data_IF_829657661294
#
_entry.id   IF_829657661294
#
_cell.length_a   1.000
_cell.length_b   1.000
_cell.length_c   1.000
_cell.angle_alpha   90.00
_cell.angle_beta   90.00
_cell.angle_gamma   90.00
#
_symmetry.space_group_name_H-M   'P 1'
#
loop_
_entity.id
_entity.type
_entity.pdbx_description
1 polymer ?
#
# COMPACT_ATOMS: atom_id res chain seq x y z
N UNK A 1 -11.60 -0.93 33.45
CA UNK A 1 -11.11 -2.34 33.80
C UNK A 1 -10.23 -2.42 32.19
N UNK A 2 -8.98 -2.15 32.12
CA UNK A 2 -8.47 -1.91 30.99
C UNK A 2 -8.14 -3.62 30.61
N UNK A 3 -8.91 -3.79 29.54
CA UNK A 3 -8.31 -4.85 28.03
C UNK A 3 -6.79 -4.46 27.78
N UNK A 4 -5.17 -4.40 28.48
CA UNK A 4 -4.33 -4.80 27.78
C UNK A 4 -4.49 -5.88 26.76
N UNK A 5 -4.17 -5.42 25.56
CA UNK A 5 -4.40 -6.80 24.43
C UNK A 5 -3.14 -6.45 24.08
N UNK A 6 -2.62 -7.41 24.64
CA UNK A 6 -0.77 -8.05 24.33
C UNK A 6 -1.06 -8.13 23.08
N UNK A 7 -0.01 -8.01 21.90
CA UNK A 7 0.60 -8.55 20.84
C UNK A 7 1.24 -9.78 21.31
N UNK A 8 1.41 -11.18 20.86
CA UNK A 8 1.97 -12.00 20.94
C UNK A 8 3.15 -12.34 20.69
N UNK A 9 4.34 -10.97 20.60
CA UNK A 9 5.48 -11.79 20.58
C UNK A 9 5.89 -13.18 22.03
N UNK A 10 5.15 -14.27 21.18
CA UNK A 10 5.39 -15.27 21.77
C UNK A 10 6.23 -15.72 23.28
N UNK A 11 6.11 -15.16 24.55
CA UNK A 11 7.49 -15.95 25.44
C UNK A 11 7.16 -17.40 25.20
N UNK A 12 8.16 -17.70 24.80
CA UNK A 12 8.92 -19.35 24.35
C UNK A 12 8.81 -20.11 25.46
N UNK A 13 8.51 -19.90 26.72
CA UNK A 13 8.06 -21.04 27.58
C UNK A 13 6.65 -21.26 27.45
N UNK A 14 5.40 -21.11 27.11
CA UNK A 14 4.16 -21.67 27.33
C UNK A 14 2.95 -21.93 25.83
N UNK A 15 3.30 -20.90 25.02
CA UNK A 15 2.90 -21.54 23.64
C UNK A 15 2.93 -22.94 22.77
N UNK A 16 1.84 -23.58 22.84
CA UNK A 16 1.70 -24.95 22.89
C UNK A 16 1.53 -24.86 21.07
N UNK A 17 2.81 -25.59 20.79
CA UNK A 17 2.72 -25.63 18.90
C UNK A 17 1.12 -26.25 18.78
N UNK A 18 0.71 -25.79 17.51
CA UNK A 18 -0.79 -26.74 16.34
C UNK A 18 -0.46 -27.03 15.75
N UNK A 19 -0.44 -28.46 15.76
CA UNK A 19 -0.99 -29.00 13.89
C UNK A 19 -1.02 -28.26 12.95
N UNK A 20 -1.11 -28.65 11.65
CA UNK A 20 -1.53 -27.66 10.79
C UNK A 20 -3.10 -28.48 10.86
N UNK A 21 -3.14 -29.18 11.15
CA UNK A 21 -4.54 -29.89 11.08
C UNK A 21 -5.52 -29.26 11.97
N UNK A 22 -5.26 -29.41 13.15
CA UNK A 22 -5.78 -28.31 14.78
C UNK A 22 -5.95 -26.81 14.03
N UNK A 23 -4.94 -26.00 13.49
CA UNK A 23 -5.51 -24.68 12.89
C UNK A 23 -6.08 -24.84 11.82
N UNK A 24 -6.72 -25.69 10.89
CA UNK A 24 -7.43 -26.02 9.72
C UNK A 24 -8.94 -26.22 10.64
N UNK A 25 -8.94 -26.73 11.51
CA UNK A 25 -9.89 -27.09 11.83
C UNK A 25 -11.02 -26.35 13.01
N UNK A 26 -9.72 -25.18 13.52
CA UNK A 26 -10.04 -23.93 14.33
C UNK A 26 -10.78 -22.69 13.59
N UNK A 27 -9.83 -22.88 11.95
CA UNK A 27 -10.32 -21.91 10.59
C UNK A 27 -11.91 -22.63 10.39
N UNK A 28 -12.41 -23.67 10.38
CA UNK A 28 -13.46 -23.98 10.07
C UNK A 28 -14.55 -23.78 11.05
N UNK A 29 -14.11 -23.99 12.19
CA UNK A 29 -15.26 -23.80 13.51
C UNK A 29 -15.65 -22.17 13.21
N UNK A 30 -14.90 -21.07 13.14
CA UNK A 30 -15.37 -19.98 13.26
C UNK A 30 -16.72 -19.69 12.17
N UNK A 31 -17.33 -20.44 11.31
CA UNK A 31 -17.75 -20.35 9.77
C UNK A 31 -19.10 -20.74 10.99
N UNK A 32 -19.28 -21.14 12.36
CA UNK A 32 -20.58 -21.07 12.84
C UNK A 32 -20.94 -19.66 13.46
N UNK A 33 -19.85 -18.66 14.01
CA UNK A 33 -20.11 -16.99 14.17
C UNK A 33 -20.42 -16.19 13.14
N UNK A 34 -19.39 -16.63 12.02
CA UNK A 34 -19.13 -16.32 11.01
C UNK A 34 -19.20 -16.72 9.62
N UNK A 35 -20.25 -17.14 8.93
CA UNK A 35 -20.48 -17.86 7.60
C UNK A 35 -19.90 -17.07 6.88
N UNK A 36 -19.01 -17.60 5.84
CA UNK A 36 -18.42 -17.01 4.63
C UNK A 36 -19.38 -16.23 3.37
N UNK A 37 -20.46 -16.47 3.59
CA UNK A 37 -21.49 -16.05 2.96
C UNK A 37 -22.15 -14.32 3.52
N UNK A 38 -21.49 -14.61 4.87
CA UNK A 38 -22.37 -13.63 5.72
C UNK A 38 -21.10 -12.24 5.47
N UNK A 39 -19.78 -12.09 5.09
CA UNK A 39 -18.83 -11.08 4.54
C UNK A 39 -19.93 -10.59 2.89
N UNK A 40 -20.46 -11.08 2.51
CA UNK A 40 -21.67 -9.89 1.18
C UNK A 40 -21.91 -9.07 1.37
N UNK A 41 -22.41 -9.06 2.48
CA UNK A 41 -23.17 -8.05 3.55
C UNK A 41 -22.61 -6.76 3.28
N UNK A 42 -22.72 -5.63 2.98
CA UNK A 42 -22.61 -4.36 3.31
C UNK A 42 -23.64 -3.57 3.64
N UNK A 43 -23.82 -3.49 5.14
CA UNK A 43 -25.07 -2.03 5.47
C UNK A 43 -24.04 -1.21 6.26
N UNK A 44 -24.44 0.49 5.39
CA UNK A 44 -23.95 1.81 6.23
C UNK A 44 -24.16 1.56 8.18
N UNK A 45 -23.11 2.01 9.10
CA UNK A 45 -23.70 2.26 10.27
C UNK A 45 -25.16 3.52 10.19
N UNK A 46 -26.20 3.20 11.01
CA UNK A 46 -27.38 3.65 10.95
C UNK A 46 -27.83 5.19 11.29
N UNK A 47 -26.53 5.83 12.17
CA UNK A 47 -26.20 6.79 12.48
C UNK A 47 -24.62 7.51 12.77
N UNK A 48 -24.18 8.34 12.21
CA UNK A 48 -23.13 9.14 12.72
C UNK A 48 -22.23 9.09 11.49
N UNK A 49 -22.24 8.47 10.38
CA UNK A 49 -21.30 8.39 9.42
C UNK A 49 -21.60 9.53 8.46
N UNK A 50 -20.47 10.62 8.93
CA UNK A 50 -20.85 11.75 7.77
C UNK A 50 -18.86 11.49 7.03
N UNK A 51 -19.05 10.91 5.65
CA UNK A 51 -17.72 10.59 5.47
C UNK A 51 -17.05 11.92 4.76
N UNK A 52 -17.58 12.89 4.84
CA UNK A 52 -16.32 14.98 4.69
C UNK A 52 -16.32 14.70 5.94
N UNK A 53 -16.22 14.58 7.29
CA UNK A 53 -15.90 14.45 8.65
C UNK A 53 -14.91 13.45 8.89
N UNK A 54 -15.20 12.66 8.22
CA UNK A 54 -13.92 11.39 8.30
C UNK A 54 -12.85 12.27 7.43
N UNK A 55 -13.00 12.64 6.37
CA UNK A 55 -11.98 13.11 5.40
C UNK A 55 -11.20 14.25 6.17
N UNK A 56 -11.95 15.45 6.48
CA UNK A 56 -11.51 16.72 7.41
C UNK A 56 -11.21 16.30 8.25
N UNK A 57 -11.09 15.17 9.33
CA UNK A 57 -10.64 14.61 10.42
C UNK A 57 -9.27 13.87 9.81
N UNK A 58 -9.22 13.54 8.69
CA UNK A 58 -7.56 12.94 8.38
C UNK A 58 -6.87 13.78 7.57
N UNK A 59 -7.22 15.09 7.36
CA UNK A 59 -5.90 16.26 7.00
C UNK A 59 -5.17 16.82 8.24
N UNK A 60 -5.94 16.33 9.59
CA UNK A 60 -4.86 16.83 10.80
C UNK A 60 -3.34 16.63 10.94
N UNK A 61 -2.54 17.61 10.83
CA UNK A 61 -1.32 17.35 10.75
C UNK A 61 -0.50 17.83 9.57
N UNK A 62 -1.52 17.91 8.53
CA UNK A 62 -1.26 18.11 7.16
C UNK A 62 -0.84 19.48 6.85
N UNK A 63 0.37 19.68 5.72
CA UNK A 63 0.35 21.03 4.90
C UNK A 63 -0.85 21.70 4.81
N UNK A 64 -1.36 22.70 5.36
CA UNK A 64 -3.09 23.45 5.07
C UNK A 64 -2.96 23.48 3.50
N UNK A 65 -1.51 24.26 2.97
CA UNK A 65 -1.74 24.91 1.05
C UNK A 65 -1.85 23.74 0.21
N UNK A 66 -1.59 22.43 0.69
CA UNK A 66 -1.77 21.12 -0.47
C UNK A 66 -2.99 20.69 -0.08
N UNK A 67 -3.96 20.70 0.96
CA UNK A 67 -5.08 20.00 1.38
C UNK A 67 -6.26 20.34 0.40
N UNK A 68 -6.29 21.61 -0.58
CA UNK A 68 -7.04 21.82 -1.28
C UNK A 68 -7.11 20.77 -2.81
N UNK A 69 -4.96 20.56 -3.39
CA UNK A 69 -4.75 19.55 -4.08
C UNK A 69 -5.22 18.08 -3.57
N UNK A 70 -5.32 17.69 -2.81
CA UNK A 70 -5.62 16.62 -1.90
C UNK A 70 -7.24 15.96 -2.36
N UNK A 71 -7.91 17.21 -2.41
CA UNK A 71 -9.48 17.18 -3.20
C UNK A 71 -9.43 17.17 -4.13
N UNK A 72 -9.10 18.08 -5.05
CA UNK A 72 -9.13 18.07 -6.26
C UNK A 72 -8.50 16.83 -6.50
N UNK A 73 -7.45 15.69 -6.68
CA UNK A 73 -7.38 15.11 -6.82
C UNK A 73 -8.14 13.65 -7.19
N UNK A 74 -8.74 14.14 -5.42
CA UNK A 74 -9.93 12.82 -5.02
C UNK A 74 -11.00 12.75 -5.94
N UNK A 75 -11.31 13.92 -5.96
CA UNK A 75 -12.60 14.72 -7.24
C UNK A 75 -12.24 13.85 -8.30
N UNK A 76 -11.49 13.56 -9.31
CA UNK A 76 -11.18 12.89 -10.24
C UNK A 76 -12.31 12.01 -11.08
N UNK A 77 -11.97 11.14 -10.05
CA UNK A 77 -13.30 10.00 -9.99
C UNK A 77 -13.39 9.09 -8.52
N UNK A 78 -14.67 8.53 -8.84
CA UNK A 78 -14.69 7.48 -7.59
C UNK A 78 -13.66 6.50 -7.50
N UNK A 79 -12.52 6.16 -8.18
CA UNK A 79 -11.50 5.33 -7.96
C UNK A 79 -10.39 6.19 -7.06
N UNK A 80 -10.34 7.14 -7.78
CA UNK A 80 -9.48 8.24 -7.04
C UNK A 80 -9.68 8.98 -5.96
N UNK A 81 -10.87 8.70 -5.40
CA UNK A 81 -11.49 8.77 -4.15
C UNK A 81 -11.33 8.18 -3.54
N UNK A 82 -11.55 6.45 -3.96
CA UNK A 82 -11.03 5.62 -2.62
C UNK A 82 -9.63 5.38 -2.41
N UNK A 83 -8.96 6.08 -3.32
CA UNK A 83 -7.68 6.13 -3.15
C UNK A 83 -7.36 6.90 -2.20
N UNK A 84 -7.47 7.91 -1.79
CA UNK A 84 -7.68 9.07 -0.67
C UNK A 84 -8.50 8.92 0.37
N UNK A 85 -9.08 7.98 0.34
CA UNK A 85 -9.94 7.80 1.43
C UNK A 85 -9.92 6.68 2.31
N UNK A 86 -8.53 5.52 2.16
CA UNK A 86 -8.19 4.50 3.15
C UNK A 86 -8.72 4.80 4.44
N UNK A 87 -8.96 5.82 5.40
CA UNK A 87 -9.51 6.02 6.21
C UNK A 87 -11.16 5.88 6.72
N UNK A 88 -11.59 6.12 5.73
CA UNK A 88 -13.43 5.88 5.59
C UNK A 88 -13.30 4.48 5.55
N UNK A 89 -12.49 3.93 4.83
CA UNK A 89 -12.91 2.36 4.74
C UNK A 89 -12.38 1.81 6.06
N UNK A 90 -11.55 1.79 6.14
CA UNK A 90 -11.24 1.80 7.82
C UNK A 90 -12.38 2.13 8.95
N UNK A 91 -13.00 2.62 9.07
CA UNK A 91 -14.07 3.20 9.68
C UNK A 91 -15.51 2.35 9.58
N UNK A 92 -15.31 1.62 8.51
CA UNK A 92 -16.39 1.24 8.11
C UNK A 92 -16.42 -0.40 8.14
N UNK A 93 -14.98 -0.55 8.20
CA UNK A 93 -14.93 -2.55 8.02
C UNK A 93 -15.22 -2.53 10.01
N UNK A 94 -14.31 -1.59 10.38
CA UNK A 94 -14.64 -2.05 11.64
C UNK A 94 -15.79 -2.24 12.33
N UNK A 95 -17.01 -1.65 11.43
CA UNK A 95 -18.77 -1.77 12.09
C UNK A 95 -18.52 -3.66 11.45
N UNK A 96 -18.20 -3.60 10.43
CA UNK A 96 -18.32 -5.23 9.88
C UNK A 96 -17.87 -6.50 10.63
N UNK A 97 -18.51 -7.30 10.62
CA UNK A 97 -18.20 -8.74 11.07
C UNK A 97 -16.97 -9.51 10.73
N UNK A 98 -15.85 -9.43 11.55
CA UNK A 98 -14.78 -10.31 11.13
C UNK A 98 -14.26 -11.57 12.04
N UNK A 99 -13.58 -12.01 11.61
CA UNK A 99 -12.99 -13.65 12.36
C UNK A 99 -11.73 -13.38 13.49
N UNK A 100 -11.75 -12.23 13.44
CA UNK A 100 -10.39 -11.35 14.36
C UNK A 100 -9.13 -12.20 14.30
N UNK A 101 -8.96 -13.01 12.98
CA UNK A 101 -7.72 -13.85 12.48
C UNK A 101 -6.93 -12.32 12.27
N UNK A 102 -5.77 -12.17 13.12
CA UNK A 102 -5.27 -10.91 12.51
C UNK A 102 -4.00 -11.27 11.86
N UNK A 103 -3.63 -10.36 10.85
CA UNK A 103 -2.33 -10.61 10.06
C UNK A 103 -1.35 -9.07 10.22
N UNK A 104 -0.28 -9.06 9.64
CA UNK A 104 0.54 -7.43 9.27
C UNK A 104 -0.49 -7.24 7.82
N UNK A 105 -1.13 -6.00 7.83
CA UNK A 105 -2.17 -5.59 6.92
C UNK A 105 -1.40 -4.66 6.31
N UNK A 106 -1.45 -4.33 4.50
CA UNK A 106 -1.40 -3.11 3.99
C UNK A 106 -2.24 -1.63 4.60
N UNK A 107 -3.26 -2.28 4.81
CA UNK A 107 -4.21 -1.07 5.55
C UNK A 107 -4.83 -0.23 3.91
N UNK A 108 -3.94 0.26 3.15
CA UNK A 108 -4.11 0.83 2.05
C UNK A 108 -4.38 0.11 0.71
N UNK A 109 -4.62 -1.15 1.05
CA UNK A 109 -4.94 -2.26 -0.33
C UNK A 109 -5.36 -2.03 -1.06
N UNK A 110 -5.43 -1.26 -2.05
CA UNK A 110 -6.24 -1.53 -3.74
C UNK A 110 -4.87 -1.58 -4.85
N UNK A 111 -5.69 -2.26 -5.85
CA UNK A 111 -5.11 -2.60 -7.04
C UNK A 111 -3.45 -1.45 -7.53
N UNK A 112 -3.70 -0.38 -7.43
CA UNK A 112 -2.30 0.25 -7.81
C UNK A 112 -1.07 0.46 -7.23
N UNK A 113 -1.84 -0.44 -5.90
CA UNK A 113 -0.76 -0.31 -4.74
C UNK A 113 0.02 -1.82 -5.42
N UNK A 114 0.16 -2.73 -6.42
CA UNK A 114 0.49 -3.54 -6.70
C UNK A 114 1.16 -3.24 -7.66
N UNK A 115 2.44 -4.11 -8.09
CA UNK A 115 3.31 -3.83 -9.38
C UNK A 115 4.35 -4.71 -9.72
N UNK A 116 5.43 -4.76 -10.89
CA UNK A 116 6.93 -4.88 -10.75
C UNK A 116 7.47 -3.87 -9.74
N UNK A 117 8.83 -4.36 -9.27
CA UNK A 117 9.80 -3.41 -9.08
C UNK A 117 10.91 -5.01 -8.97
N UNK A 118 12.27 -4.03 -9.20
CA UNK A 118 13.27 -4.10 -8.73
C UNK A 118 13.98 -4.96 -7.18
N UNK A 119 14.33 -6.23 -7.10
CA UNK A 119 15.41 -6.66 -5.90
C UNK A 119 16.74 -6.59 -5.52
N UNK A 120 17.34 -6.40 -4.62
CA UNK A 120 18.67 -5.82 -4.67
C UNK A 120 19.15 -6.33 -5.57
N UNK A 121 19.00 -7.34 -6.35
CA UNK A 121 19.65 -8.17 -7.21
C UNK A 121 19.46 -8.54 -8.76
N UNK A 122 18.47 -7.40 -8.96
CA UNK A 122 18.31 -6.30 -10.10
C UNK A 122 17.04 -7.43 -10.85
N UNK A 123 16.07 -8.57 -9.69
CA UNK A 123 15.19 -9.79 -10.43
C UNK A 123 14.31 -8.44 -10.63
N UNK A 124 12.85 -8.87 -11.21
CA UNK A 124 11.85 -8.21 -11.15
C UNK A 124 10.72 -8.87 -10.38
N UNK A 125 10.26 -8.31 -9.58
CA UNK A 125 9.14 -9.32 -8.45
C UNK A 125 7.82 -8.54 -8.71
N UNK A 126 6.83 -8.76 -8.51
CA UNK A 126 5.19 -8.21 -8.32
C UNK A 126 4.98 -8.44 -7.24
N UNK A 127 4.97 -7.51 -6.25
CA UNK A 127 4.51 -7.38 -4.90
C UNK A 127 3.46 -5.84 -4.87
N UNK A 128 3.30 -6.14 -3.22
CA UNK A 128 2.65 -4.64 -3.02
C UNK A 128 3.77 -3.31 -2.77
N UNK A 129 3.51 -2.05 -3.22
CA UNK A 129 4.47 -0.76 -3.09
C UNK A 129 4.09 0.19 -2.22
N UNK A 130 2.51 0.12 -1.33
CA UNK A 130 2.31 1.10 0.16
C UNK A 130 1.77 0.83 0.89
N UNK A 131 3.29 0.88 1.91
CA UNK A 131 2.82 0.73 3.01
C UNK A 131 2.83 1.64 4.25
N UNK A 132 2.41 2.87 3.45
CA UNK A 132 2.07 3.91 4.49
C UNK A 132 1.45 3.89 5.78
N UNK A 133 0.38 2.70 5.88
CA UNK A 133 -1.00 2.33 6.96
C UNK A 133 -0.45 1.09 7.59
N UNK A 134 0.30 0.13 7.11
CA UNK A 134 0.30 -1.13 7.35
C UNK A 134 0.51 -1.30 8.85
N UNK A 135 -0.81 -1.72 9.63
CA UNK A 135 -0.52 -1.88 11.10
C UNK A 135 -1.48 -3.85 11.13
N UNK A 136 -0.99 -4.35 12.26
CA UNK A 136 -1.69 -5.82 12.79
C UNK A 136 -3.46 -5.56 12.22
N UNK A 137 -4.38 -5.78 11.61
CA UNK A 137 -5.55 -5.71 11.24
C UNK A 137 -5.77 -7.38 11.11
N UNK A 138 -7.34 -7.87 11.04
CA UNK A 138 -8.20 -8.36 10.53
C UNK A 138 -7.79 -8.31 9.18
N UNK A 139 -7.37 -10.02 8.34
CA UNK A 139 -6.73 -10.38 6.96
C UNK A 139 -7.92 -9.64 6.04
N UNK A 140 -9.56 -9.80 6.52
CA UNK A 140 -10.78 -9.64 5.75
C UNK A 140 -10.63 -8.06 5.21
N UNK A 141 -9.97 -6.86 6.12
CA UNK A 141 -9.58 -5.55 5.28
C UNK A 141 -9.20 -5.18 4.55
N UNK A 142 -7.89 -5.85 4.31
CA UNK A 142 -7.18 -5.88 2.88
C UNK A 142 -8.12 -6.21 1.78
N UNK A 143 -8.22 -7.51 2.03
CA UNK A 143 -9.48 -8.11 0.67
C UNK A 143 -9.87 -7.55 0.37
N UNK A 144 -11.09 -7.30 1.54
CA UNK A 144 -12.33 -6.36 1.05
C UNK A 144 -11.78 -5.26 0.62
N UNK A 145 -10.81 -4.20 0.53
CA UNK A 145 -10.66 -3.32 0.07
C UNK A 145 -10.03 -3.52 -1.39
N UNK A 146 -9.09 -4.60 -1.49
CA UNK A 146 -8.78 -5.01 -3.08
C UNK A 146 -9.57 -5.32 -3.48
N UNK A 147 -10.79 -5.86 -2.99
CA UNK A 147 -11.78 -6.50 -4.56
C UNK A 147 -12.61 -5.27 -4.84
N UNK A 148 -13.20 -4.27 -4.27
CA UNK A 148 -13.71 -2.90 -3.97
C UNK A 148 -12.83 -2.02 -5.07
N UNK A 149 -11.90 -2.19 -4.81
CA UNK A 149 -10.63 -1.09 -5.94
C UNK A 149 -11.17 -2.12 -7.47
N UNK A 150 -11.11 -3.26 -7.50
CA UNK A 150 -11.63 -4.19 -8.64
C UNK A 150 -12.29 -3.36 -9.52
N UNK A 151 -14.01 -3.24 -8.70
CA UNK A 151 -15.06 -2.84 -8.81
C UNK A 151 -14.96 -1.66 -9.61
N UNK A 152 -14.41 -0.68 -8.73
CA UNK A 152 -14.69 1.00 -9.02
C UNK A 152 -13.57 0.83 -10.38
N UNK A 153 -12.12 0.47 -10.61
CA UNK A 153 -11.86 0.89 -11.55
C UNK A 153 -11.95 0.20 -12.92
N UNK A 154 -12.96 -0.82 -13.07
CA UNK A 154 -13.86 -1.71 -13.82
C UNK A 154 -14.82 -0.77 -14.13
N UNK A 155 -15.53 0.13 -13.65
CA UNK A 155 -16.30 0.67 -13.75
C UNK A 155 -16.06 2.28 -14.14
N UNK A 156 -14.95 2.66 -13.72
CA UNK A 156 -13.90 4.19 -14.56
C UNK A 156 -13.36 3.82 -15.44
N UNK A 157 -13.39 2.53 -16.09
CA UNK A 157 -12.84 2.31 -17.53
C UNK A 157 -14.27 1.46 -18.46
N UNK A 158 -15.15 1.92 -17.56
CA UNK A 158 -16.44 1.71 -18.48
C UNK A 158 -16.70 0.13 -18.93
N UNK A 159 -16.30 -1.09 -18.13
CA UNK A 159 -16.54 -2.30 -17.94
C UNK A 159 -17.90 -2.12 -16.94
N UNK A 160 -18.94 -3.26 -17.38
CA UNK A 160 -19.90 -3.61 -17.21
C UNK A 160 -19.73 -4.24 -15.29
N UNK A 161 -20.66 -4.01 -14.60
CA UNK A 161 -20.59 -4.53 -13.36
C UNK A 161 -20.21 -5.89 -13.03
N UNK A 162 -20.56 -6.52 -14.30
CA UNK A 162 -20.68 -8.58 -14.08
C UNK A 162 -18.83 -8.72 -14.51
N UNK A 163 -18.54 -7.79 -15.25
CA UNK A 163 -16.74 -8.12 -15.50
C UNK A 163 -15.98 -7.35 -14.62
N UNK A 164 -16.45 -6.80 -13.65
CA UNK A 164 -15.67 -5.84 -13.00
C UNK A 164 -15.60 -6.77 -11.83
N UNK A 165 -17.40 -7.21 -11.28
CA UNK A 165 -17.59 -8.38 -10.57
C UNK A 165 -16.56 -9.68 -10.50
N UNK A 166 -16.74 -9.67 -11.37
CA UNK A 166 -15.52 -11.50 -11.99
C UNK A 166 -14.59 -11.35 -11.99
N UNK A 167 -13.58 -9.77 -12.03
CA UNK A 167 -12.02 -9.64 -11.44
C UNK A 167 -12.53 -9.51 -9.69
N UNK A 168 -12.89 -9.28 -9.06
CA UNK A 168 -13.20 -9.15 -7.57
C UNK A 168 -13.32 -10.23 -7.16
N UNK A 169 -13.85 -11.66 -7.81
CA UNK A 169 -14.21 -12.79 -7.43
C UNK A 169 -12.98 -13.85 -7.56
N UNK A 170 -12.41 -13.23 -8.83
CA UNK A 170 -10.80 -13.56 -9.74
C UNK A 170 -9.89 -13.76 -8.54
N UNK A 171 -9.80 -12.32 -8.17
CA UNK A 171 -8.93 -11.97 -7.08
C UNK A 171 -8.99 -12.60 -5.76
N UNK A 172 -10.33 -12.67 -4.96
CA UNK A 172 -10.63 -13.47 -3.66
C UNK A 172 -10.71 -14.94 -3.87
N UNK A 173 -10.78 -15.71 -4.81
CA UNK A 173 -9.99 -16.90 -5.45
C UNK A 173 -9.10 -17.27 -5.63
N UNK A 174 -7.96 -16.27 -5.88
CA UNK A 174 -6.65 -16.18 -5.91
C UNK A 174 -6.18 -16.59 -4.76
N UNK A 175 -6.61 -15.40 -3.63
CA UNK A 175 -6.25 -15.35 -2.65
C UNK A 175 -6.58 -16.88 -1.91
N UNK A 176 -7.59 -17.23 -1.69
CA UNK A 176 -7.96 -18.52 -1.05
C UNK A 176 -7.31 -19.89 -1.66
N UNK A 177 -6.98 -19.42 -2.83
CA UNK A 177 -6.13 -20.81 -3.20
C UNK A 177 -4.83 -20.86 -2.46
N UNK A 178 -4.19 -19.37 -3.27
CA UNK A 178 -2.74 -19.11 -2.53
C UNK A 178 -1.93 -19.47 -1.14
N UNK A 179 -3.55 -18.77 -0.65
CA UNK A 179 -3.62 -19.42 0.95
C UNK A 179 -3.39 -20.43 1.70
N UNK A 180 -4.22 -21.42 1.13
CA UNK A 180 -4.17 -22.85 1.10
C UNK A 180 -2.83 -23.43 0.61
N UNK A 181 -2.17 -23.22 -0.61
CA UNK A 181 -0.80 -23.57 -0.97
C UNK A 181 0.24 -23.41 -0.15
N UNK A 182 0.50 -22.25 0.46
CA UNK A 182 0.96 -21.66 1.76
C UNK A 182 0.75 -22.11 3.33
N UNK A 183 -0.32 -22.43 3.36
CA UNK A 183 -0.57 -23.50 4.54
C UNK A 183 -0.10 -24.62 4.67
N UNK A 184 0.79 -25.64 3.93
CA UNK A 184 1.33 -26.57 3.52
C UNK A 184 2.90 -26.59 3.52
N UNK A 185 3.46 -25.35 3.29
CA UNK A 185 4.62 -24.86 2.96
C UNK A 185 4.98 -24.77 4.79
N UNK A 186 6.60 -25.00 4.67
CA UNK A 186 7.09 -24.66 6.45
C UNK A 186 7.07 -22.90 6.07
N UNK A 187 7.45 -22.45 7.44
CA UNK A 187 7.19 -21.12 7.75
C UNK A 187 8.78 -20.73 7.02
N UNK A 188 9.82 -20.98 6.74
CA UNK A 188 10.91 -20.73 5.82
C UNK A 188 10.71 -20.70 4.32
N UNK A 189 10.08 -21.77 3.99
CA UNK A 189 9.75 -21.99 2.25
C UNK A 189 8.46 -20.85 2.21
N UNK A 190 7.81 -20.75 3.07
CA UNK A 190 6.42 -19.11 2.58
C UNK A 190 7.57 -17.90 2.86
N UNK A 191 8.15 -17.72 4.06
CA UNK A 191 9.19 -16.61 3.42
C UNK A 191 10.17 -16.37 2.47
N UNK A 192 10.77 -18.17 1.72
CA UNK A 192 11.10 -17.49 0.31
C UNK A 192 10.45 -17.56 -0.74
N UNK A 193 9.33 -17.64 -0.49
CA UNK A 193 8.11 -17.65 -2.39
C UNK A 193 8.85 -16.04 -2.49
N UNK A 194 8.57 -15.49 -3.81
CA UNK A 194 8.18 -14.54 -4.59
C UNK A 194 7.21 -15.04 -6.03
N UNK A 195 6.92 -14.08 -6.29
CA UNK A 195 6.17 -13.61 -8.09
C UNK A 195 7.13 -13.06 -8.54
N UNK A 196 8.10 -13.98 -9.41
CA UNK A 196 8.69 -13.27 -9.86
C UNK A 196 8.66 -12.85 -11.64
N UNK A 197 8.84 -12.21 -12.30
CA UNK A 197 8.69 -11.75 -13.55
C UNK A 197 8.62 -13.30 -14.92
N UNK A 198 9.16 -13.89 -14.63
CA UNK A 198 9.95 -15.26 -15.17
C UNK A 198 8.56 -15.95 -15.16
N UNK A 199 8.33 -16.13 -13.97
CA UNK A 199 7.05 -16.84 -13.16
C UNK A 199 5.54 -15.98 -14.18
N UNK A 200 5.42 -14.91 -14.24
CA UNK A 200 4.39 -14.36 -14.31
C UNK A 200 4.34 -14.23 -15.95
N UNK A 201 5.52 -14.44 -16.78
CA UNK A 201 5.57 -14.84 -18.34
C UNK A 201 4.84 -16.17 -18.23
N UNK A 202 5.56 -17.31 -17.91
CA UNK A 202 5.05 -18.59 -18.31
C UNK A 202 3.76 -19.14 -17.80
N UNK A 203 3.08 -18.60 -16.61
CA UNK A 203 1.60 -18.36 -16.22
C UNK A 203 0.94 -17.69 -17.83
N UNK A 204 1.28 -17.03 -18.47
CA UNK A 204 0.61 -16.86 -19.96
C UNK A 204 -0.43 -17.79 -20.46
N UNK A 205 -1.61 -17.50 -20.54
CA UNK A 205 -2.05 -18.29 -20.82
C UNK A 205 -2.62 -18.74 -22.30
N UNK A 206 -1.75 -17.73 -23.44
CA UNK A 206 -1.67 -17.99 -24.63
C UNK A 206 -0.24 -16.76 -24.95
N UNK A 207 -0.04 -17.09 -26.15
CA UNK A 207 1.65 -17.13 -26.68
C UNK A 207 1.14 -15.09 -27.15
N UNK A 208 0.31 -14.65 -27.46
CA UNK A 208 -0.20 -13.07 -27.16
C UNK A 208 0.36 -12.64 -26.01
N UNK A 209 -0.64 -12.81 -25.06
CA UNK A 209 -0.23 -12.43 -23.41
C UNK A 209 1.28 -12.64 -22.95
N UNK A 210 1.64 -14.06 -23.61
CA UNK A 210 3.21 -14.02 -23.49
C UNK A 210 4.14 -12.93 -23.48
N UNK A 211 4.15 -12.51 -24.83
CA UNK A 211 4.78 -11.40 -25.57
C UNK A 211 4.54 -10.20 -25.28
N UNK A 212 3.39 -10.08 -24.34
CA UNK A 212 2.64 -8.56 -23.96
C UNK A 212 3.68 -8.23 -22.49
N UNK A 213 3.57 -9.58 -21.56
CA UNK A 213 4.35 -9.82 -20.35
C UNK A 213 5.86 -9.62 -20.34
N UNK A 214 6.95 -10.36 -21.51
CA UNK A 214 7.51 -10.06 -21.94
C UNK A 214 8.20 -8.51 -22.57
N UNK A 215 7.16 -7.99 -22.82
CA UNK A 215 7.29 -6.42 -23.51
C UNK A 215 7.31 -5.38 -22.38
N UNK A 216 6.76 -5.59 -21.68
CA UNK A 216 5.89 -4.63 -20.15
C UNK A 216 7.37 -5.19 -19.58
N UNK A 217 7.37 -6.54 -19.01
CA UNK A 217 8.67 -6.59 -17.84
C UNK A 217 10.50 -5.77 -18.49
N UNK A 218 10.63 -6.27 -20.36
CA UNK A 218 11.56 -5.31 -20.88
C UNK A 218 11.53 -3.78 -20.50
N UNK A 219 10.19 -3.55 -20.46
CA UNK A 219 10.15 -2.25 -20.60
C UNK A 219 10.03 -1.60 -18.94
N UNK A 220 10.05 -2.38 -17.86
CA UNK A 220 10.30 -2.10 -16.32
C UNK A 220 11.67 -2.51 -16.01
N UNK A 221 12.28 -3.32 -16.61
CA UNK A 221 13.95 -2.96 -16.36
C UNK A 221 14.59 -1.64 -17.45
N UNK A 222 13.72 -1.08 -18.28
CA UNK A 222 14.62 0.96 -18.58
C UNK A 222 14.01 1.62 -17.32
N UNK A 223 13.29 1.20 -16.63
CA UNK A 223 13.05 2.46 -16.04
C UNK A 223 13.68 2.39 -14.35
N UNK A 224 15.07 2.53 -14.58
CA UNK A 224 16.15 3.09 -13.78
C UNK A 224 16.66 4.76 -13.24
N UNK A 225 16.77 4.93 -12.20
CA UNK A 225 16.79 6.03 -11.69
C UNK A 225 17.65 6.96 -12.91
N UNK A 226 18.79 6.41 -13.78
CA UNK A 226 19.67 7.10 -14.53
C UNK A 226 18.12 7.77 -15.87
N UNK A 227 17.05 7.09 -16.06
CA UNK A 227 16.42 7.70 -17.12
C UNK A 227 15.68 8.93 -16.08
N UNK A 228 15.49 9.25 -14.82
CA UNK A 228 14.67 9.84 -14.02
C UNK A 228 15.61 11.22 -14.02
N UNK A 229 16.70 11.10 -13.30
CA UNK A 229 17.53 12.26 -13.02
C UNK A 229 17.82 13.33 -13.70
N UNK A 230 18.37 12.97 -15.63
CA UNK A 230 17.95 14.49 -16.56
C UNK A 230 16.22 14.79 -16.66
N UNK A 231 15.79 14.18 -15.77
CA UNK A 231 13.99 15.06 -16.45
C UNK A 231 13.68 16.05 -14.92
N UNK A 232 14.63 15.87 -13.40
CA UNK A 232 14.06 16.53 -12.91
C UNK A 232 15.02 17.39 -12.23
N UNK A 233 16.24 17.05 -11.99
CA UNK A 233 17.88 18.02 -11.66
C UNK A 233 17.83 19.02 -13.12
N UNK A 234 18.58 19.90 -12.50
CA UNK A 234 19.44 21.01 -13.62
C UNK A 234 21.05 21.24 -12.96
N UNK A 235 21.41 22.10 -13.41
CA UNK A 235 22.62 22.82 -12.77
C UNK A 235 22.51 24.46 -12.63
N UNK A 236 23.07 24.62 -11.58
CA UNK A 236 22.83 25.88 -11.29
C UNK A 236 24.07 26.23 -10.06
N UNK A 237 25.07 27.31 -10.61
CA UNK A 237 25.94 27.63 -9.96
C UNK A 237 27.24 26.59 -9.36
N UNK A 238 27.50 25.70 -10.82
CA UNK A 238 28.55 24.20 -10.68
C UNK A 238 27.98 23.01 -9.83
N UNK A 239 26.57 23.65 -9.05
CA UNK A 239 25.90 22.03 -8.38
C UNK A 239 24.76 21.50 -9.06
N UNK A 240 24.00 20.33 -8.64
CA UNK A 240 23.24 19.96 -9.62
C UNK A 240 21.86 20.06 -8.73
N UNK A 241 20.82 20.48 -9.25
CA UNK A 241 19.77 20.66 -8.08
C UNK A 241 18.30 20.43 -8.57
N UNK A 242 17.39 20.38 -7.84
CA UNK A 242 15.82 20.07 -8.56
C UNK A 242 15.62 21.19 -9.12
N UNK A 243 14.80 21.38 -9.93
CA UNK A 243 14.24 21.57 -10.58
C UNK A 243 12.79 22.23 -10.02
N UNK A 244 12.24 23.55 -9.51
CA UNK A 244 11.31 24.33 -8.77
C UNK A 244 10.25 24.18 -9.87
N UNK A 245 8.87 23.31 -9.25
CA UNK A 245 7.72 23.42 -9.95
C UNK A 245 6.54 23.55 -8.98
N UNK A 246 6.28 24.47 -7.86
CA UNK A 246 5.85 24.82 -7.19
C UNK A 246 4.22 24.89 -7.89
N UNK A 247 3.37 24.40 -7.01
CA UNK A 247 3.20 23.66 -5.60
C UNK A 247 3.67 22.22 -5.40
N UNK A 248 4.11 21.48 -6.41
CA UNK A 248 4.41 20.17 -6.81
C UNK A 248 5.96 19.69 -6.72
N UNK A 249 6.97 20.70 -6.75
CA UNK A 249 8.40 20.48 -6.30
C UNK A 249 8.71 21.45 -5.89
N UNK A 250 9.41 21.60 -5.00
CA UNK A 250 9.80 23.12 -4.30
C UNK A 250 10.73 23.22 -3.28
N UNK A 251 11.94 23.59 -3.34
CA UNK A 251 12.58 23.56 -2.23
C UNK A 251 11.88 24.47 -0.92
N UNK A 252 11.81 24.13 0.62
CA UNK A 252 11.54 24.77 1.42
C UNK A 252 12.64 25.75 2.08
N UNK A 253 12.18 27.15 2.01
CA UNK A 253 12.77 27.96 2.87
C UNK A 253 12.33 28.03 4.64
N UNK A 254 13.42 27.08 4.79
CA UNK A 254 13.22 27.17 6.34
C UNK A 254 14.66 27.56 6.85
N UNK A 255 14.54 28.39 7.91
CA UNK A 255 15.87 28.61 8.47
C UNK A 255 16.52 26.92 9.14
N UNK A 256 17.49 26.90 9.15
CA UNK A 256 18.94 25.64 9.69
C UNK A 256 18.11 24.45 9.14
N UNK A 257 17.86 24.41 7.92
CA UNK A 257 17.08 23.65 7.35
C UNK A 257 18.27 22.45 6.87
N UNK A 258 19.59 22.81 6.42
CA UNK A 258 20.63 22.32 6.08
C UNK A 258 21.20 21.21 7.33
N UNK A 259 20.99 21.98 8.52
CA UNK A 259 21.35 21.30 10.07
C UNK A 259 20.30 20.19 10.56
N UNK A 260 19.12 20.39 10.07
CA UNK A 260 18.32 19.52 10.00
C UNK A 260 17.83 18.55 9.12
N UNK A 261 18.26 18.51 8.16
CA UNK A 261 18.31 17.49 6.78
C UNK A 261 19.70 16.24 7.39
N UNK A 262 20.64 16.85 7.59
CA UNK A 262 21.71 16.44 8.35
C UNK A 262 21.94 15.42 9.61
N UNK A 263 20.93 16.12 10.12
CA UNK A 263 20.68 15.17 12.03
C UNK A 263 19.86 13.94 11.09
N UNK A 264 18.89 14.57 10.31
CA UNK A 264 17.68 13.37 9.88
C UNK A 264 18.17 12.10 9.65
N UNK A 265 19.27 12.90 8.39
CA UNK A 265 19.84 11.29 7.73
C UNK A 265 21.35 10.49 8.73
N UNK A 266 21.59 11.55 9.73
CA UNK A 266 22.56 10.65 10.64
C UNK A 266 21.62 9.28 11.46
N UNK A 267 20.21 9.87 12.05
CA UNK A 267 19.47 9.18 12.41
C UNK A 267 19.43 8.00 11.61
N UNK A 268 18.66 8.26 10.28
CA UNK A 268 18.14 7.58 9.61
C UNK A 268 19.69 6.27 9.17
N UNK A 269 21.07 6.89 8.89
CA UNK A 269 21.62 6.27 8.83
C UNK A 269 21.91 4.84 9.72
N UNK A 270 21.56 5.43 10.99
CA UNK A 270 21.57 4.47 12.32
C UNK A 270 20.58 3.30 12.15
N UNK A 271 19.42 3.68 11.51
CA UNK A 271 18.54 2.57 11.11
C UNK A 271 18.49 1.21 10.35
N UNK A 272 19.50 1.84 9.30
CA UNK A 272 20.19 0.40 8.34
C UNK A 272 21.28 -0.26 8.70
N UNK A 273 21.11 -1.46 8.34
CA UNK A 273 22.13 -2.50 8.70
C UNK A 273 23.47 -1.85 8.61
N UNK A 274 24.67 -2.62 8.90
CA UNK A 274 25.89 -1.55 8.79
C UNK A 274 26.24 -1.66 7.92
N UNK A 275 26.39 -3.19 6.84
CA UNK A 275 27.04 -3.23 5.61
C UNK A 275 26.20 -1.86 4.92
N UNK A 276 25.12 -1.81 5.14
CA UNK A 276 24.38 -0.54 3.87
C UNK A 276 24.34 0.97 4.59
N UNK A 277 25.23 0.64 5.70
CA UNK A 277 26.18 2.17 6.21
C UNK A 277 27.02 2.87 5.14
N UNK A 278 28.21 1.79 5.24
CA UNK A 278 29.14 1.42 4.52
C UNK A 278 28.86 1.57 3.12
N UNK A 279 27.55 1.39 1.96
CA UNK A 279 27.41 1.88 1.39
C UNK A 279 27.21 3.53 0.96
N UNK A 280 25.81 3.75 2.36
CA UNK A 280 25.36 5.19 2.07
C UNK A 280 26.44 6.41 2.58
N UNK A 281 27.61 5.71 3.31
CA UNK A 281 28.57 6.56 3.32
C UNK A 281 29.01 7.00 2.35
N UNK A 282 29.38 6.29 1.27
CA UNK A 282 29.91 6.94 -0.02
C UNK A 282 29.18 7.63 -0.78
N UNK A 283 28.02 8.33 -0.78
CA UNK A 283 26.80 9.14 -1.47
C UNK A 283 27.05 10.58 -0.31
N UNK A 284 27.34 11.58 -1.01
CA UNK A 284 27.41 12.63 -0.30
C UNK A 284 26.10 13.90 -0.80
N UNK A 285 25.22 14.32 0.10
CA UNK A 285 23.88 15.09 -0.08
C UNK A 285 24.33 15.91 -0.80
N UNK A 286 23.83 16.59 -2.00
CA UNK A 286 23.85 17.75 -2.93
C UNK A 286 22.52 18.14 -2.91
N UNK A 287 21.56 18.10 -2.86
CA UNK A 287 20.52 19.01 -2.68
C UNK A 287 19.11 18.08 -2.37
N UNK A 288 18.14 18.90 -2.17
CA UNK A 288 16.59 18.71 -0.87
C UNK A 288 15.52 19.83 -1.50
N UNK A 289 14.30 18.99 -1.69
CA UNK A 289 13.03 19.64 -1.84
C UNK A 289 11.64 18.77 -1.44
N UNK A 290 11.41 19.61 -1.39
CA UNK A 290 9.58 18.97 -1.22
C UNK A 290 9.26 18.65 -2.43
N UNK A 291 8.36 17.55 -2.40
CA UNK A 291 7.55 16.71 -3.55
C UNK A 291 6.81 16.34 -3.08
N UNK A 292 5.53 16.81 -3.76
CA UNK A 292 4.33 16.32 -3.43
C UNK A 292 3.71 15.10 -4.51
N UNK A 293 3.46 13.88 -3.69
CA UNK A 293 3.25 12.36 -3.99
C UNK A 293 1.82 11.85 -3.90
N UNK A 294 1.08 10.75 -4.28
CA UNK A 294 0.30 10.04 -4.34
C UNK A 294 -0.95 10.90 -4.51
N UNK A 295 -2.28 10.26 -3.70
CA UNK A 295 -3.33 11.27 -3.55
C UNK A 295 -3.84 11.50 -1.97
N UNK A 296 -3.55 9.67 -0.95
CA UNK A 296 -3.56 10.04 0.54
C UNK A 296 -2.75 10.45 0.91
N UNK A 297 -1.75 10.59 0.40
CA UNK A 297 -0.17 11.57 1.18
C UNK A 297 -0.19 12.68 0.62
N UNK A 298 -1.07 13.14 -0.05
CA UNK A 298 -0.87 14.69 -0.56
C UNK A 298 -1.26 15.51 1.14
N UNK A 299 -0.45 16.17 1.56
CA UNK A 299 -0.02 17.14 2.38
C UNK A 299 0.64 16.16 3.41
N UNK A 300 0.75 15.37 3.32
CA UNK A 300 2.32 14.70 4.31
C UNK A 300 3.17 15.22 3.63
N UNK A 301 4.45 15.23 4.42
CA UNK A 301 5.67 15.68 4.34
C UNK A 301 6.17 14.58 3.69
N UNK A 302 6.61 15.07 1.78
CA UNK A 302 7.07 13.97 1.60
C UNK A 302 8.16 15.01 0.63
N UNK A 303 9.87 14.50 1.13
CA UNK A 303 11.01 15.43 0.46
C UNK A 303 11.99 14.55 -0.50
N UNK A 304 12.58 14.87 -1.49
CA UNK A 304 13.35 13.96 -2.10
C UNK A 304 14.89 14.64 -1.81
N UNK A 305 15.82 13.68 -1.80
CA UNK A 305 17.35 14.46 -1.26
C UNK A 305 18.30 13.25 -2.26
N UNK A 306 18.70 14.53 -3.03
CA UNK A 306 19.85 14.17 -4.01
C UNK A 306 20.78 14.11 -3.53
N UNK A 307 21.88 12.62 -4.25
CA UNK A 307 23.29 12.28 -3.39
C UNK A 307 24.35 12.07 -5.01
N UNK A 308 25.61 12.39 -4.41
CA UNK A 308 26.02 11.92 -5.66
C UNK A 308 27.33 10.36 -4.92
N UNK A 309 28.09 9.65 -5.60
CA UNK A 309 29.38 9.35 -4.87
C UNK A 309 30.62 10.02 -5.26
N UNK A 310 31.66 10.28 -5.04
CA UNK A 310 33.32 10.83 -5.45
C UNK A 310 32.87 10.55 -6.71
N UNK A 311 32.69 9.31 -7.60
CA UNK A 311 32.66 9.26 -8.94
C UNK A 311 31.30 9.59 -9.83
N UNK A 312 30.44 10.73 -9.40
CA UNK A 312 29.20 11.05 -9.56
C UNK A 312 28.38 10.53 -9.83
N UNK A 313 27.89 9.32 -9.59
CA UNK A 313 26.70 8.39 -9.32
C UNK A 313 25.47 9.27 -9.02
N UNK A 314 24.48 9.52 -9.07
CA UNK A 314 23.65 9.94 -8.38
C UNK A 314 22.62 8.72 -7.79
N UNK A 315 22.11 9.16 -6.43
CA UNK A 315 20.90 8.27 -5.62
C UNK A 315 20.00 9.67 -5.21
N UNK A 316 19.03 9.06 -5.60
CA UNK A 316 17.85 9.66 -4.84
C UNK A 316 16.89 9.04 -3.98
N UNK A 317 17.14 9.35 -2.40
CA UNK A 317 16.17 9.04 -1.54
C UNK A 317 15.15 9.93 -1.46
N UNK A 318 13.30 8.98 -1.48
CA UNK A 318 12.64 9.98 -0.98
C UNK A 318 12.23 9.98 0.55
N UNK A 319 12.30 10.98 1.41
CA UNK A 319 11.50 10.98 2.82
C UNK A 319 10.54 11.03 2.95
N UNK A 320 9.64 10.14 3.20
CA UNK A 320 8.24 10.35 3.79
C UNK A 320 7.60 10.42 5.12
N UNK A 321 6.73 11.53 5.72
CA UNK A 321 6.44 11.59 6.78
C UNK A 321 5.22 10.43 7.05
N UNK A 322 5.81 9.25 7.98
CA UNK A 322 4.80 8.02 8.61
C UNK A 322 3.81 9.00 9.69
N UNK A 323 2.70 9.36 9.29
CA UNK A 323 1.24 9.17 10.71
C UNK A 323 1.66 8.04 11.34
N UNK A 324 0.60 7.80 12.21
CA UNK A 324 -0.29 7.13 12.54
C UNK A 324 -1.54 6.01 11.46
N UNK A 325 -1.21 5.09 11.85
CA UNK A 325 -2.05 4.54 10.47
C UNK A 325 -3.35 4.61 11.04
N UNK A 326 -4.27 4.54 9.32
CA UNK A 326 -5.76 4.79 9.32
C UNK A 326 -6.38 3.89 10.30
N UNK A 327 -5.86 2.34 10.29
CA UNK A 327 -6.11 1.39 11.01
C UNK A 327 -6.17 1.31 12.65
N UNK A 328 -5.48 2.38 13.25
CA UNK A 328 -4.86 2.48 14.42
C UNK A 328 -6.13 2.57 15.37
N UNK A 329 -7.25 3.55 15.48
CA UNK A 329 -8.37 4.22 15.70
C UNK A 329 -9.38 2.59 16.12
N UNK A 330 -8.88 1.73 15.42
CA UNK A 330 -10.22 0.34 15.20
C UNK A 330 -9.50 -0.72 15.93
N UNK A 331 -8.30 -1.05 15.75
CA UNK A 331 -7.29 -2.07 16.22
C UNK A 331 -6.69 -1.92 17.28
N UNK A 332 -5.18 -1.78 16.81
CA UNK A 332 -4.55 -1.56 18.65
C UNK A 332 -3.47 -0.59 17.81
N UNK A 333 -2.69 0.25 18.97
CA UNK A 333 -1.88 0.48 18.74
C UNK A 333 -0.58 -0.03 18.29
N UNK A 334 0.53 1.24 17.46
CA UNK A 334 1.68 0.71 16.81
C UNK A 334 2.22 -0.05 18.31
N UNK A 335 3.51 -1.20 18.15
CA UNK A 335 4.08 -1.22 18.92
C UNK A 335 5.37 -0.76 19.00
N UNK A 336 5.96 0.09 17.81
CA UNK A 336 6.96 1.37 17.63
C UNK A 336 6.39 2.65 17.78
N UNK A 337 7.25 3.15 18.72
CA UNK A 337 6.98 4.58 19.01
C UNK A 337 7.16 5.03 17.74
N UNK A 338 7.90 5.45 17.07
CA UNK A 338 8.49 5.63 15.81
C UNK A 338 7.53 4.94 14.74
N UNK A 339 6.57 5.96 13.82
CA UNK A 339 5.56 5.59 13.17
C UNK A 339 6.81 5.30 11.50
N UNK A 340 7.89 5.67 11.39
CA UNK A 340 8.86 4.83 10.13
C UNK A 340 9.17 3.94 10.68
N UNK A 341 9.59 3.22 11.73
CA UNK A 341 9.76 2.03 12.19
C UNK A 341 9.03 0.83 11.89
N UNK A 342 7.81 1.74 11.97
CA UNK A 342 6.01 0.81 11.55
C UNK A 342 5.99 0.53 10.45
N UNK A 343 6.33 1.56 9.06
CA UNK A 343 6.20 1.00 7.98
C UNK A 343 7.27 0.38 7.50
N UNK A 344 8.75 0.54 8.16
CA UNK A 344 9.63 -0.33 7.20
C UNK A 344 9.78 -1.66 8.04
N UNK A 345 9.10 -1.76 9.49
CA UNK A 345 9.14 -3.45 9.94
C UNK A 345 8.09 -4.32 8.82
N UNK A 346 6.57 -3.44 9.02
CA UNK A 346 5.52 -3.64 8.36
C UNK A 346 6.02 -4.26 6.82
N UNK A 347 6.68 -3.44 5.79
CA UNK A 347 6.93 -3.44 4.78
C UNK A 347 8.19 -4.49 4.18
N UNK A 348 8.73 -4.88 4.97
CA UNK A 348 9.67 -6.18 5.40
C UNK A 348 9.41 -7.48 5.32
N UNK A 349 8.15 -7.29 6.66
CA UNK A 349 7.05 -8.69 7.03
C UNK A 349 6.77 -8.92 6.02
N UNK A 350 5.74 -8.28 4.75
CA UNK A 350 4.82 -8.41 4.03
C UNK A 350 5.67 -8.75 3.06
N UNK A 351 6.19 -7.75 2.17
CA UNK A 351 7.11 -8.09 1.05
C UNK A 351 7.99 -8.72 0.78
N UNK A 352 8.08 -9.53 -0.25
CA UNK A 352 9.52 -10.14 -0.46
C UNK A 352 10.73 -10.12 -0.60
N UNK A 353 11.21 -9.12 -0.76
CA UNK A 353 12.76 -8.05 -1.26
C UNK A 353 11.89 -6.94 -0.96
N UNK A 354 12.79 -5.65 -0.35
CA UNK A 354 12.30 -4.32 0.03
C UNK A 354 13.80 -3.74 -0.41
N UNK A 355 13.78 -2.34 -0.52
CA UNK A 355 14.57 -1.51 -0.90
C UNK A 355 16.14 -1.60 0.32
N UNK A 356 17.33 -1.70 -0.95
CA UNK A 356 18.22 -1.53 0.41
C UNK A 356 18.44 -0.44 1.17
N UNK A 357 18.09 0.67 0.68
CA UNK A 357 17.93 2.05 1.46
C UNK A 357 16.82 2.41 2.61
N UNK A 358 15.75 1.33 2.39
CA UNK A 358 14.46 1.37 3.39
C UNK A 358 14.86 1.69 4.87
N UNK A 359 14.80 2.43 5.61
CA UNK A 359 14.96 2.76 6.93
C UNK A 359 14.36 3.66 7.29
N UNK A 360 14.35 4.46 8.59
CA UNK A 360 13.52 5.51 9.10
C UNK A 360 14.24 5.78 10.35
N UNK A 361 14.12 7.88 10.49
CA UNK A 361 14.48 8.38 11.14
C UNK A 361 13.24 9.15 11.94
N UNK A 362 14.00 10.04 13.25
CA UNK A 362 12.57 11.04 13.63
C UNK A 362 13.42 12.16 12.86
N UNK A 363 12.88 13.02 13.16
CA UNK A 363 12.75 14.65 12.68
C UNK A 363 12.51 15.24 13.60
N UNK A 364 13.38 16.42 13.69
CA UNK A 364 13.24 17.62 15.13
C UNK A 364 11.66 17.43 15.11
N UNK A 365 11.28 18.49 16.23
CA UNK A 365 9.67 18.13 16.62
C UNK A 365 8.96 17.15 16.71
N UNK A 366 9.36 16.02 16.83
CA UNK A 366 8.89 14.79 17.12
C UNK A 366 8.24 13.89 16.12
N UNK A 367 8.26 14.47 14.57
CA UNK A 367 7.78 13.98 13.38
C UNK A 367 8.36 12.80 12.96
N UNK A 368 8.18 11.37 12.49
CA UNK A 368 8.68 10.47 12.16
C UNK A 368 8.30 10.31 10.56
N UNK A 369 9.59 9.85 10.29
CA UNK A 369 9.82 9.48 8.70
C UNK A 369 10.59 8.19 8.39
N UNK A 370 9.74 8.28 6.71
CA UNK A 370 10.72 6.78 6.72
C UNK A 370 11.76 6.96 5.01
N UNK A 371 12.64 6.46 4.45
CA UNK A 371 13.62 6.71 3.44
C UNK A 371 13.38 5.77 2.70
N UNK A 372 13.47 5.29 1.33
CA UNK A 372 13.75 4.69 0.39
C UNK A 372 14.43 5.04 -0.95
N UNK A 373 14.82 4.58 -1.56
CA UNK A 373 15.22 4.84 -2.73
C UNK A 373 14.11 5.47 -3.91
N UNK A 374 14.11 6.62 -4.63
CA UNK A 374 13.09 7.07 -5.65
C UNK A 374 13.14 6.47 -6.89
N UNK A 375 11.83 5.57 -7.11
CA UNK A 375 11.82 4.82 -8.54
C UNK A 375 12.58 4.14 -8.49
N UNK A 376 13.48 2.93 -8.35
CA UNK A 376 13.69 1.61 -9.06
C UNK A 376 12.82 1.14 -8.96
N UNK A 377 12.89 1.18 -11.03
CA UNK A 377 12.37 -0.22 -11.92
C UNK A 377 10.67 -0.30 -10.96
N UNK A 378 10.08 0.37 -10.65
CA UNK A 378 8.31 0.46 -10.39
C UNK A 378 7.62 0.41 -11.85
N UNK A 379 6.59 -0.38 -12.40
CA UNK A 379 5.21 -1.06 -12.90
C UNK A 379 4.47 -1.01 -12.18
N UNK A 380 3.21 -0.67 -12.72
CA UNK A 380 2.18 -0.98 -12.27
C UNK A 380 1.17 -0.67 -13.55
N UNK A 381 0.20 -1.52 -13.94
CA UNK A 381 -1.34 -1.82 -14.89
C UNK A 381 -1.41 -0.50 -15.04
N UNK A 382 -1.77 0.29 -16.24
CA UNK A 382 -2.71 1.86 -16.98
C UNK A 382 -4.18 0.97 -16.90
N UNK A 383 -4.57 1.46 -15.74
CA UNK A 383 -6.18 0.86 -16.18
C UNK A 383 -6.58 2.04 -16.69
N UNK A 384 -6.90 3.03 -17.22
CA UNK A 384 -7.27 3.40 -18.18
C UNK A 384 -7.12 3.05 -19.21
N UNK A 385 -8.62 2.65 -19.88
CA UNK A 385 -8.75 1.64 -21.09
C UNK A 385 -8.10 -0.16 -21.13
N UNK A 386 -8.21 -0.37 -19.91
CA UNK A 386 -7.90 -1.71 -19.70
C UNK A 386 -9.35 -2.64 -19.89
N UNK A 387 -9.09 -3.70 -20.72
CA UNK A 387 -10.33 -4.90 -20.95
C UNK A 387 -10.24 -5.50 -19.79
N UNK A 388 -11.73 -6.37 -20.02
CA UNK A 388 -12.48 -7.18 -18.85
C UNK A 388 -11.07 -8.34 -18.19
N UNK A 389 -10.48 -8.68 -19.33
CA UNK A 389 -9.38 -9.89 -19.33
C UNK A 389 -8.42 -9.58 -18.84
N UNK A 390 -8.22 -8.53 -19.34
CA UNK A 390 -6.79 -7.65 -18.94
C UNK A 390 -7.05 -7.47 -17.39
N UNK A 391 -7.86 -7.26 -16.35
CA UNK A 391 -8.66 -6.62 -15.36
C UNK A 391 -8.44 -7.65 -14.66
N UNK A 392 -9.33 -9.09 -15.19
CA UNK A 392 -8.86 -10.30 -14.19
C UNK A 392 -7.82 -10.77 -14.24
N UNK A 393 -7.06 -10.90 -15.04
CA UNK A 393 -5.44 -11.36 -14.66
C UNK A 393 -4.83 -10.67 -14.07
N UNK A 394 -5.16 -9.50 -13.77
CA UNK A 394 -4.69 -8.58 -12.94
C UNK A 394 -4.94 -8.65 -11.16
N UNK A 395 -5.73 -9.02 -11.33
CA UNK A 395 -6.83 -9.47 -9.96
C UNK A 395 -6.16 -10.74 -9.62
N UNK A 396 -6.07 -11.76 -10.34
CA UNK A 396 -5.42 -13.17 -9.91
C UNK A 396 -4.04 -12.73 -9.58
N UNK A 397 -3.32 -11.82 -10.08
CA UNK A 397 -1.92 -11.41 -9.49
C UNK A 397 -2.02 -10.58 -8.31
N UNK A 398 -2.85 -10.47 -8.28
CA UNK A 398 -2.88 -8.75 -6.69
C UNK A 398 -3.41 -9.72 -5.83
N UNK A 399 -4.36 -10.63 -5.87
CA UNK A 399 -4.63 -11.79 -4.83
C UNK A 399 -3.75 -13.07 -4.41
N UNK A 400 -2.80 -13.36 -5.02
CA UNK A 400 -1.95 -14.33 -5.48
C UNK A 400 -0.93 -13.34 -4.13
N UNK A 401 -0.10 -12.49 -4.53
CA UNK A 401 0.48 -11.67 -3.23
C UNK A 401 -0.15 -11.36 -2.42
N UNK A 402 -1.04 -10.37 -1.93
CA UNK A 402 -1.70 -10.54 -0.68
C UNK A 402 -2.02 -12.02 0.11
N UNK A 403 -2.29 -12.87 -0.72
CA UNK A 403 -2.34 -14.44 -0.02
C UNK A 403 -0.61 -14.46 0.71
N UNK A 404 0.76 -14.28 0.03
CA UNK A 404 1.84 -14.37 0.11
C UNK A 404 2.03 -13.56 1.21
N UNK A 405 1.93 -12.17 1.26
CA UNK A 405 2.32 -11.02 2.29
C UNK A 405 0.95 -11.35 3.81
N UNK A 406 -0.26 -11.85 3.57
CA UNK A 406 -1.18 -12.49 4.89
C UNK A 406 0.15 -14.16 5.38
N UNK A 407 0.22 -14.76 4.35
CA UNK A 407 0.85 -15.86 4.84
C UNK A 407 2.62 -16.09 5.11
N UNK A 408 3.14 -14.94 4.94
CA UNK A 408 4.62 -14.31 5.80
C UNK A 408 4.29 -13.62 7.22
N UNK A 409 2.90 -13.13 7.66
CA UNK A 409 2.56 -12.51 8.58
C UNK A 409 1.56 -12.92 9.77
N UNK A 410 0.93 -13.89 9.36
CA UNK A 410 -0.13 -14.73 10.17
C UNK A 410 -0.12 -16.32 9.85
N UNK A 411 -1.46 -16.86 10.37
CA UNK A 411 -1.76 -17.89 10.23
C UNK A 411 -2.48 -18.67 8.97
N UNK A 412 -2.35 -18.85 7.67
CA UNK A 412 -2.12 -19.34 6.78
C UNK A 412 -2.99 -20.31 6.95
N UNK A 413 -2.55 -21.52 7.80
CA UNK A 413 -3.84 -22.63 7.67
C UNK A 413 -4.58 -22.18 8.70
N UNK A 414 -5.03 -21.94 9.29
CA UNK A 414 -6.24 -20.93 10.10
C UNK A 414 -7.56 -20.55 9.22
N UNK A 415 -6.54 -19.44 8.67
CA UNK A 415 -7.35 -18.70 7.21
C UNK A 415 -7.96 -19.36 6.18
N UNK A 416 -6.55 -20.25 6.11
CA UNK A 416 -7.16 -21.30 4.65
C UNK A 416 -8.67 -22.03 5.24
N UNK A 417 -8.55 -22.73 6.89
CA UNK A 417 -9.45 -23.60 6.83
C UNK A 417 -10.82 -22.76 7.24
N UNK A 418 -11.04 -21.64 7.66
CA UNK A 418 -11.69 -20.82 7.55
C UNK A 418 -12.37 -20.52 5.74
N UNK A 419 -11.83 -20.19 5.19
CA UNK A 419 -11.82 -19.95 3.45
C UNK A 419 -12.16 -21.69 3.06
N UNK A 420 -11.66 -22.21 3.44
CA UNK A 420 -12.04 -23.66 2.75
C UNK A 420 -11.84 -24.24 1.21
N UNK A 421 -12.34 -25.10 0.36
CA UNK A 421 -11.90 -25.29 -0.97
C UNK A 421 -13.32 -24.26 -1.64
N UNK A 422 -14.47 -24.17 -1.35
CA UNK A 422 -15.57 -23.34 -2.13
C UNK A 422 -15.49 -22.35 -2.54
N UNK A 423 -16.37 -21.82 -3.30
CA UNK A 423 -16.00 -20.39 -4.14
C UNK A 423 -16.99 -19.37 -3.24
N UNK A 424 -17.90 -20.35 -2.25
CA UNK A 424 -18.79 -19.57 -1.55
C UNK A 424 -17.86 -18.04 -1.00
N UNK A 425 -17.07 -17.95 -0.30
CA UNK A 425 -16.45 -16.89 0.15
C UNK A 425 -15.92 -15.55 -0.92
N UNK A 426 -15.44 -16.24 -2.55
CA UNK A 426 -15.39 -15.47 -3.20
C UNK A 426 -16.56 -14.71 -3.89
N UNK A 427 -17.27 -15.27 -3.99
CA UNK A 427 -18.95 -14.93 -4.51
C UNK A 427 -19.61 -13.78 -3.34
N UNK A 428 -18.78 -13.84 -2.34
CA UNK A 428 -19.29 -13.23 -1.26
C UNK A 428 -18.78 -11.85 -1.34
N UNK A 429 -16.98 -12.27 -1.87
CA UNK A 429 -16.63 -10.71 -1.88
C UNK A 429 -17.22 -10.32 -3.40
N UNK A 430 -17.23 -10.63 -4.23
CA UNK A 430 -17.88 -10.25 -5.76
C UNK A 430 -19.36 -9.49 -5.22
N UNK A 431 -20.03 -9.42 -4.40
CA UNK A 431 -21.38 -8.81 -3.79
C UNK A 431 -20.90 -8.08 -3.21
N UNK A 432 -20.06 -7.95 -2.20
CA UNK A 432 -19.65 -6.85 -1.38
C UNK A 432 -18.85 -5.95 -2.21
N UNK A 433 -17.68 -6.31 -3.21
CA UNK A 433 -17.41 -5.21 -4.00
C UNK A 433 -18.35 -4.61 -4.68
N UNK A 434 -19.07 -4.76 -5.38
CA UNK A 434 -20.38 -3.94 -5.83
C UNK A 434 -21.03 -3.25 -4.55
N UNK A 435 -21.52 -3.57 -3.46
CA UNK A 435 -22.54 -3.00 -2.57
C UNK A 435 -21.36 -1.93 -2.21
N UNK A 436 -20.25 -2.34 -1.74
CA UNK A 436 -19.43 -1.13 -1.11
C UNK A 436 -19.01 -0.16 -2.44
N UNK A 437 -18.80 -0.28 -3.56
CA UNK A 437 -18.53 0.43 -5.00
C UNK A 437 -19.58 1.20 -4.65
N UNK A 438 -20.99 1.18 -4.79
CA UNK A 438 -22.21 2.17 -4.70
C UNK A 438 -22.07 2.89 -3.64
N UNK A 439 -21.14 2.67 -2.24
CA UNK A 439 -21.34 3.22 -0.95
C UNK A 439 -20.28 4.29 -1.68
N UNK A 440 -18.98 3.65 -2.45
CA UNK A 440 -17.86 5.01 -2.71
C UNK A 440 -18.46 5.74 -3.59
N UNK A 441 -19.04 5.59 -4.44
CA UNK A 441 -20.08 6.45 -5.63
C UNK A 441 -20.81 7.65 -4.60
N UNK A 442 -21.74 7.44 -3.87
CA UNK A 442 -22.50 7.95 -2.88
C UNK A 442 -21.32 8.76 -2.26
N UNK A 443 -20.30 8.55 -1.60
CA UNK A 443 -19.18 9.27 -0.72
C UNK A 443 -18.56 10.05 -1.66
N UNK A 444 -17.87 9.95 -2.65
CA UNK A 444 -17.37 10.71 -3.78
C UNK A 444 -18.31 11.72 -4.18
N UNK A 445 -19.93 11.59 -4.26
CA UNK A 445 -20.76 12.28 -4.68
C UNK A 445 -21.01 13.12 -3.44
N UNK A 446 -20.74 13.09 -1.81
CA UNK A 446 -20.87 14.12 -0.93
C UNK A 446 -19.46 14.83 -1.57
N UNK A 447 -18.45 14.39 -1.53
CA UNK A 447 -17.05 15.59 -1.85
C UNK A 447 -17.56 15.87 -2.68
N UNK A 448 -18.20 15.81 -3.98
CA UNK A 448 -18.33 16.80 -5.33
C UNK A 448 -19.18 17.95 -4.48
N UNK A 449 -20.58 17.38 -3.60
CA UNK A 449 -21.39 18.32 -2.99
C UNK A 449 -20.81 19.47 -2.25
N UNK A 450 -20.32 18.81 -1.32
CA UNK A 450 -19.29 19.64 -0.62
C UNK A 450 -17.87 20.74 -1.06
N UNK A 451 -17.49 20.66 -2.27
CA UNK A 451 -17.05 21.55 -2.47
C UNK A 451 -17.73 22.69 -3.57
N UNK A 452 -18.85 22.18 -4.00
CA UNK A 452 -20.04 23.34 -4.57
C UNK A 452 -20.49 23.98 -3.60
N UNK A 453 -20.94 23.52 -2.80
CA UNK A 453 -21.17 24.15 -1.86
C UNK A 453 -20.18 25.41 -0.68
N UNK A 454 -18.93 24.83 -0.97
CA UNK A 454 -18.17 25.64 -0.44
C UNK A 454 -17.92 25.30 0.94
N UNK A 455 -18.34 23.98 1.48
CA UNK A 455 -17.79 23.15 2.41
C UNK A 455 -16.63 22.88 2.62
N UNK A 456 -15.24 22.63 1.21
CA UNK A 456 -13.98 22.05 1.39
C UNK A 456 -13.76 22.90 -0.06
N UNK A 457 -12.82 23.44 -0.01
CA UNK A 457 -11.63 24.13 -0.92
C UNK A 457 -10.79 23.30 -1.81
N UNK A 458 -11.00 22.87 -3.24
CA UNK A 458 -10.71 21.81 -3.83
C UNK A 458 -9.69 22.55 -5.31
N UNK A 459 -8.44 22.56 -5.64
CA UNK A 459 -7.77 22.87 -6.62
C UNK A 459 -7.40 21.53 -7.70
N UNK A 460 -7.98 21.99 -9.18
CA UNK A 460 -7.79 20.79 -10.20
C UNK A 460 -6.37 21.11 -10.70
N UNK A 461 -5.77 20.24 -10.65
CA UNK A 461 -4.16 20.54 -11.25
C UNK A 461 -3.95 20.94 -12.37
N UNK A 462 -5.31 20.94 -13.65
CA UNK A 462 -5.29 21.54 -14.66
C UNK A 462 -5.50 22.74 -14.90
N UNK A 463 -5.60 23.27 -13.68
CA UNK A 463 -5.95 24.57 -13.37
C UNK A 463 -4.40 25.37 -12.76
N UNK A 464 -3.58 24.24 -12.22
CA UNK A 464 -2.11 24.95 -12.22
C UNK A 464 -0.95 24.92 -13.29
#
# INVERSE_FOLDING_TARGET
>A
MNHQIETPIRSPSQARFRSREERIQIGKSLRERLPRSGHAIWQPPAAGREPIEIIEASNRGRLQELIPIRYGRMLRSPFTFLRGSASLMAYDLATTPKTDLIVQACGDCHLLNFGFFATPERNLVFDINDFDETLPAPWEWDLKRLVVSFVIAGRDSDLSDQESKAAAIDCARSYREHLREYSRLSPLEVWYTRIGAEQAIEMAPDEKTRKIREQMMAKARERIIEHLYPKIVTQTGGRNRFVDQPPILYHVNEPDWETLVREGLEDYRQSLPEERRVLFDRYQLEDFALKVVGIGSVGTRCYIALFFSEDNHPLILQVKEACPSVLEPYTAKSQYENQGQRVVTGQRLMQSSSDIFLGWTQGRRGKDFYLRQLRDMKFSLPIEGVSAVQLQRYAEFCGWTLARAHAKSGDAATISGYLGKGDQFDLAMGEFAIAYAEQTERDHAALVDAVKTGRVEALVEEDL
#
